data_IF_471924977288
#
_entry.id   IF_471924977288
#
_cell.length_a   1.000
_cell.length_b   1.000
_cell.length_c   1.000
_cell.angle_alpha   90.00
_cell.angle_beta   90.00
_cell.angle_gamma   90.00
#
_symmetry.space_group_name_H-M   'P 1'
#
loop_
_entity.id
_entity.type
_entity.pdbx_description
1 polymer ?
#
# COMPACT_ATOMS: atom_id res chain seq x y z
N UNK A 1 -1.36 -44.55 -59.27
CA UNK A 1 -2.61 -43.76 -58.99
C UNK A 1 -2.01 -41.97 -58.84
N UNK A 2 -1.00 -41.84 -57.91
CA UNK A 2 -0.84 -40.78 -57.43
C UNK A 2 0.11 -39.74 -58.02
N UNK A 3 0.61 -40.45 -59.61
CA UNK A 3 1.81 -40.12 -60.18
C UNK A 3 1.09 -39.10 -60.86
N UNK A 4 -0.15 -38.78 -61.44
CA UNK A 4 -0.94 -37.69 -62.93
C UNK A 4 -1.43 -36.70 -61.82
N UNK A 5 -1.78 -36.62 -60.45
CA UNK A 5 -2.06 -35.77 -59.90
C UNK A 5 -1.69 -34.29 -60.20
N UNK A 6 -2.61 -33.10 -60.69
CA UNK A 6 -2.19 -31.95 -61.14
C UNK A 6 -1.06 -31.74 -59.91
N UNK A 7 -0.28 -30.66 -60.00
CA UNK A 7 0.62 -29.75 -58.93
C UNK A 7 -0.98 -28.70 -58.25
N UNK A 8 -1.77 -28.51 -58.30
CA UNK A 8 -2.90 -27.79 -57.66
C UNK A 8 -3.53 -28.28 -57.08
N UNK A 9 -3.49 -30.32 -57.29
CA UNK A 9 -4.34 -30.92 -56.18
C UNK A 9 -3.73 -30.95 -54.88
N UNK A 10 -1.95 -31.12 -54.74
CA UNK A 10 -1.14 -31.10 -54.08
C UNK A 10 -1.20 -29.52 -53.24
N UNK A 11 -1.40 -28.61 -53.89
CA UNK A 11 -1.61 -27.37 -53.24
C UNK A 11 -2.77 -27.32 -52.39
N UNK A 12 -3.87 -27.86 -52.86
CA UNK A 12 -5.57 -27.44 -52.60
C UNK A 12 -4.89 -28.99 -51.26
N UNK A 13 -4.51 -29.92 -51.39
CA UNK A 13 -4.43 -30.68 -50.02
C UNK A 13 -3.51 -30.63 -49.37
N UNK A 14 -2.44 -29.68 -49.71
CA UNK A 14 -1.33 -28.84 -47.97
C UNK A 14 -2.33 -27.68 -47.83
N UNK A 15 -2.71 -26.98 -48.44
CA UNK A 15 -3.35 -25.93 -47.83
C UNK A 15 -4.68 -26.55 -47.21
N UNK A 16 -5.68 -27.72 -47.50
CA UNK A 16 -6.45 -28.49 -46.73
C UNK A 16 -6.42 -28.53 -45.61
N UNK A 17 -4.53 -29.06 -45.34
CA UNK A 17 -4.36 -29.92 -43.97
C UNK A 17 -3.84 -28.58 -42.88
N UNK A 18 -3.09 -27.86 -43.83
CA UNK A 18 -2.55 -26.48 -43.28
C UNK A 18 -3.50 -25.48 -42.27
N UNK A 19 -4.48 -25.47 -43.00
CA UNK A 19 -5.61 -24.47 -42.27
C UNK A 19 -6.05 -25.01 -41.45
N UNK A 20 -6.96 -25.94 -41.03
CA UNK A 20 -7.40 -26.46 -39.66
C UNK A 20 -5.84 -27.20 -38.87
N UNK A 21 -4.66 -26.73 -39.14
CA UNK A 21 -3.27 -27.06 -37.97
C UNK A 21 -2.98 -25.63 -37.49
N UNK A 22 -3.28 -25.08 -38.33
CA UNK A 22 -3.07 -23.86 -38.33
C UNK A 22 -4.26 -22.83 -37.47
N UNK A 23 -5.63 -23.19 -37.22
CA UNK A 23 -6.65 -22.52 -36.81
C UNK A 23 -6.73 -23.50 -35.78
N UNK A 24 -6.77 -24.68 -35.47
CA UNK A 24 -6.92 -25.50 -34.38
C UNK A 24 -5.89 -26.15 -33.68
N UNK A 25 -4.78 -25.76 -34.00
CA UNK A 25 -3.17 -26.01 -32.68
C UNK A 25 -2.53 -25.15 -33.17
N UNK A 26 -2.03 -24.10 -34.07
CA UNK A 26 -1.26 -22.82 -33.87
C UNK A 26 -2.08 -22.00 -33.45
N UNK A 27 -2.82 -21.15 -33.40
CA UNK A 27 -3.62 -19.99 -33.50
C UNK A 27 -4.27 -20.16 -31.80
N UNK A 28 -4.66 -21.42 -31.34
CA UNK A 28 -5.09 -22.07 -30.06
C UNK A 28 -3.78 -21.58 -29.15
N UNK A 29 -2.80 -22.32 -29.75
CA UNK A 29 -1.74 -22.65 -28.81
C UNK A 29 -0.60 -21.05 -28.88
N UNK A 30 -0.75 -20.57 -29.53
CA UNK A 30 -0.30 -19.14 -29.66
C UNK A 30 -1.47 -18.16 -28.80
N UNK A 31 -2.55 -17.61 -29.14
CA UNK A 31 -3.49 -16.97 -28.14
C UNK A 31 -3.82 -17.25 -27.32
N UNK A 32 -4.58 -18.47 -27.11
CA UNK A 32 -5.68 -18.92 -26.28
C UNK A 32 -4.96 -19.70 -24.94
N UNK A 33 -4.26 -20.24 -25.44
CA UNK A 33 -3.07 -21.33 -24.15
C UNK A 33 -4.11 -22.31 -23.47
N UNK A 34 -4.32 -22.11 -22.09
CA UNK A 34 -5.26 -22.63 -20.90
C UNK A 34 -6.22 -21.77 -20.48
N UNK A 35 -6.78 -21.40 -21.75
CA UNK A 35 -8.18 -20.74 -21.17
C UNK A 35 -9.33 -21.58 -20.26
N UNK A 36 -10.07 -20.60 -19.20
CA UNK A 36 -11.13 -21.50 -18.71
C UNK A 36 -12.28 -21.15 -18.86
N UNK A 37 -13.24 -21.95 -18.37
CA UNK A 37 -14.50 -21.25 -18.39
C UNK A 37 -14.92 -20.42 -17.39
N UNK A 38 -14.22 -20.29 -16.13
CA UNK A 38 -14.32 -19.24 -15.34
C UNK A 38 -13.79 -18.12 -15.79
N UNK A 39 -13.90 -16.97 -15.09
CA UNK A 39 -12.67 -15.50 -15.67
C UNK A 39 -11.77 -15.67 -14.58
N UNK A 40 -10.62 -15.22 -15.43
CA UNK A 40 -8.95 -15.25 -15.00
C UNK A 40 -8.36 -14.38 -15.05
N UNK A 41 -8.12 -13.88 -13.84
CA UNK A 41 -7.30 -12.45 -13.42
C UNK A 41 -5.83 -12.76 -12.89
N UNK A 42 -4.74 -12.58 -13.83
CA UNK A 42 -3.26 -12.19 -13.11
C UNK A 42 -3.25 -10.53 -12.20
N UNK A 43 -2.63 -11.37 -10.90
CA UNK A 43 -2.39 -10.11 -10.24
C UNK A 43 -1.12 -9.87 -10.14
N UNK A 44 -0.26 -9.24 -10.67
CA UNK A 44 1.23 -9.54 -10.22
C UNK A 44 1.65 -7.53 -9.83
N UNK A 45 2.51 -8.52 -8.97
CA UNK A 45 3.17 -7.33 -8.05
C UNK A 45 4.66 -7.53 -7.80
N UNK A 46 5.84 -7.05 -8.61
CA UNK A 46 7.67 -6.35 -8.22
C UNK A 46 7.26 -6.36 -6.91
N UNK A 47 7.18 -6.89 -5.68
CA UNK A 47 7.63 -7.20 -4.60
C UNK A 47 7.27 -8.42 -3.88
N UNK A 48 7.59 -8.32 -2.60
CA UNK A 48 6.77 -9.40 -1.57
C UNK A 48 5.30 -9.53 -1.40
N UNK A 49 5.08 -10.65 -1.88
CA UNK A 49 3.44 -10.75 -1.90
C UNK A 49 3.43 -10.96 -0.34
N UNK A 50 4.20 -10.93 1.01
CA UNK A 50 3.67 -11.36 2.20
C UNK A 50 3.76 -9.64 2.54
N UNK A 51 4.32 -9.20 2.18
CA UNK A 51 4.36 -7.62 2.40
C UNK A 51 3.30 -6.47 1.35
N UNK A 52 2.68 -6.68 0.71
CA UNK A 52 1.56 -6.66 -0.51
C UNK A 52 0.34 -6.67 0.02
N UNK A 53 -0.35 -6.10 1.37
CA UNK A 53 -1.57 -6.64 1.72
C UNK A 53 -2.75 -6.30 0.94
N UNK A 54 -2.75 -5.36 -0.37
CA UNK A 54 -3.10 -4.61 -0.95
C UNK A 54 -3.67 -5.78 -2.32
N UNK A 55 -2.45 -6.27 -3.01
CA UNK A 55 -2.93 -7.29 -3.46
C UNK A 55 -3.47 -8.98 -3.26
N UNK A 56 -2.92 -8.95 -2.15
CA UNK A 56 -3.70 -9.97 -1.13
C UNK A 56 -5.13 -9.89 -1.24
N UNK A 57 -5.41 -8.40 -0.99
CA UNK A 57 -6.95 -7.90 -0.98
C UNK A 57 -7.48 -8.16 -2.00
N UNK A 58 -6.99 -8.02 -2.58
CA UNK A 58 -7.81 -7.83 -4.32
C UNK A 58 -7.58 -9.46 -4.66
N UNK A 59 -6.70 -10.45 -4.32
CA UNK A 59 -6.75 -11.84 -4.62
C UNK A 59 -7.70 -12.34 -4.35
N UNK A 60 -8.24 -12.11 -2.61
CA UNK A 60 -8.72 -12.43 -2.08
C UNK A 60 -10.21 -12.08 -2.26
N UNK A 61 -10.74 -10.80 -2.81
CA UNK A 61 -11.84 -10.44 -3.23
C UNK A 61 -12.55 -11.32 -4.72
N UNK A 62 -11.47 -10.85 -5.59
CA UNK A 62 -11.54 -11.81 -6.60
C UNK A 62 -11.86 -13.05 -6.88
N UNK A 63 -11.50 -13.71 -5.85
CA UNK A 63 -11.41 -15.42 -5.19
C UNK A 63 -12.83 -15.81 -5.38
N UNK A 64 -13.52 -14.54 -3.95
CA UNK A 64 -14.81 -14.66 -3.54
C UNK A 64 -15.94 -14.39 -4.31
N UNK A 65 -15.62 -13.74 -5.23
CA UNK A 65 -16.47 -13.50 -6.36
C UNK A 65 -16.10 -14.86 -7.86
N UNK A 66 -15.54 -16.06 -7.28
CA UNK A 66 -15.58 -17.07 -8.35
C UNK A 66 -14.29 -17.10 -8.98
N UNK A 67 -13.41 -16.31 -9.22
CA UNK A 67 -12.82 -15.95 -10.33
C UNK A 67 -11.56 -17.19 -10.08
N UNK A 68 -10.82 -17.33 -11.12
CA UNK A 68 -9.19 -18.07 -11.17
C UNK A 68 -8.49 -16.71 -10.94
N UNK A 69 -7.74 -16.78 -10.26
CA UNK A 69 -6.09 -15.33 -9.80
C UNK A 69 -5.02 -15.91 -10.01
N UNK A 70 -4.23 -15.72 -10.59
CA UNK A 70 -3.24 -16.54 -10.59
C UNK A 70 -1.87 -14.61 -9.74
N UNK A 71 -1.75 -14.95 -8.91
CA UNK A 71 -1.31 -14.06 -8.00
C UNK A 71 0.59 -14.31 -7.84
N UNK A 72 1.12 -13.11 -8.70
CA UNK A 72 2.63 -13.28 -9.29
C UNK A 72 2.91 -12.29 -8.16
N UNK A 73 4.41 -12.96 -7.63
CA UNK A 73 5.24 -11.62 -6.70
C UNK A 73 6.76 -12.57 -6.63
N UNK A 74 7.34 -11.57 -5.35
CA UNK A 74 8.67 -12.59 -4.82
C UNK A 74 7.33 -13.41 -3.95
N UNK A 75 8.71 -14.34 -2.89
CA UNK A 75 7.74 -14.63 -1.70
C UNK A 75 9.19 -15.13 -1.35
N UNK A 76 9.15 -14.07 -0.47
CA UNK A 76 10.83 -13.88 0.60
C UNK A 76 9.81 -14.02 1.89
N UNK A 77 8.65 -13.46 2.17
CA UNK A 77 7.73 -14.16 3.22
C UNK A 77 6.40 -15.10 2.95
N UNK A 78 5.94 -15.66 3.62
CA UNK A 78 4.41 -16.34 3.06
C UNK A 78 3.51 -15.70 2.92
N UNK A 79 2.92 -15.53 2.03
CA UNK A 79 1.45 -14.96 2.19
C UNK A 79 0.98 -15.60 3.46
N UNK A 80 -0.29 -14.78 3.49
CA UNK A 80 -1.39 -15.39 4.34
C UNK A 80 -2.05 -16.80 3.93
N UNK A 81 -2.02 -17.51 4.89
CA UNK A 81 -2.77 -18.50 5.02
C UNK A 81 -4.06 -18.83 4.05
N UNK A 82 -5.01 -17.77 4.34
CA UNK A 82 -6.42 -17.43 3.61
C UNK A 82 -5.48 -17.88 1.64
N UNK A 83 -5.22 -17.33 1.77
CA UNK A 83 -4.10 -17.02 0.06
C UNK A 83 -3.97 -18.33 -0.22
N UNK A 84 -3.22 -18.90 0.31
CA UNK A 84 -2.19 -20.33 0.56
C UNK A 84 -3.40 -21.36 0.05
N UNK A 85 -4.59 -21.45 1.34
CA UNK A 85 -5.10 -22.43 1.21
C UNK A 85 -6.63 -22.49 0.26
N UNK A 86 -6.56 -21.07 -0.68
CA UNK A 86 -7.86 -20.96 -1.82
C UNK A 86 -7.54 -21.71 -2.69
N UNK A 87 -8.82 -22.41 -3.24
CA UNK A 87 -8.74 -23.49 -4.32
C UNK A 87 -8.96 -22.39 -5.73
N UNK A 88 -9.26 -21.62 -5.45
CA UNK A 88 -9.40 -20.21 -6.66
C UNK A 88 -8.03 -19.37 -6.88
N UNK A 89 -7.06 -19.49 -5.89
CA UNK A 89 -5.69 -18.85 -5.97
C UNK A 89 -4.44 -19.37 -6.45
N UNK A 90 -4.06 -19.20 -7.23
CA UNK A 90 -2.75 -19.82 -7.41
C UNK A 90 -1.32 -19.37 -7.41
N UNK A 91 -0.74 -19.14 -6.99
CA UNK A 91 0.66 -18.34 -6.11
C UNK A 91 2.05 -18.47 -7.24
N UNK A 92 2.30 -17.64 -7.77
CA UNK A 92 3.46 -17.75 -8.95
C UNK A 92 4.46 -16.78 -8.37
N UNK A 93 5.96 -17.69 -8.03
CA UNK A 93 7.15 -16.73 -7.45
C UNK A 93 8.00 -16.44 -8.96
N UNK A 94 8.31 -14.97 -8.72
CA UNK A 94 8.76 -14.05 -9.36
C UNK A 94 10.58 -14.33 -9.36
N UNK A 95 11.11 -15.02 -9.90
CA UNK A 95 12.93 -14.54 -9.95
C UNK A 95 13.44 -13.59 -9.77
N UNK A 96 13.74 -13.47 -8.29
CA UNK A 96 14.70 -12.38 -7.81
C UNK A 96 16.19 -12.34 -8.39
N UNK A 97 17.20 -11.45 -8.38
CA UNK A 97 18.57 -11.76 -8.91
C UNK A 97 19.17 -10.12 -7.91
N UNK A 98 20.25 -11.05 -7.09
CA UNK A 98 20.85 -9.90 -6.17
C UNK A 98 21.78 -9.11 -7.24
N UNK A 99 22.58 -8.12 -6.64
CA UNK A 99 23.75 -7.49 -7.06
C UNK A 99 25.03 -8.49 -6.67
N UNK A 100 25.75 -8.87 -7.82
CA UNK A 100 27.05 -9.18 -7.33
C UNK A 100 28.27 -8.68 -7.10
N UNK A 101 29.08 -8.82 -5.89
CA UNK A 101 30.40 -8.16 -5.09
C UNK A 101 30.66 -7.38 -6.27
N UNK A 102 31.31 -6.07 -6.43
CA UNK A 102 31.88 -5.42 -7.05
C UNK A 102 31.64 -5.24 -8.54
N UNK A 103 29.98 -5.71 -8.60
CA UNK A 103 29.05 -4.89 -9.71
C UNK A 103 28.81 -3.35 -9.64
N UNK A 104 29.15 -2.32 -10.60
CA UNK A 104 28.38 -0.98 -10.68
C UNK A 104 26.97 -0.78 -10.41
N UNK A 105 26.39 0.30 -9.96
CA UNK A 105 25.45 0.05 -9.75
C UNK A 105 24.40 0.23 -10.45
N UNK A 106 24.80 0.49 -11.87
CA UNK A 106 23.92 0.66 -12.74
C UNK A 106 24.19 -0.42 -13.65
N UNK A 107 25.31 -1.27 -13.82
CA UNK A 107 25.13 -2.80 -13.96
C UNK A 107 24.16 -3.75 -13.55
N UNK A 108 24.24 -3.40 -12.19
CA UNK A 108 23.30 -4.41 -11.12
C UNK A 108 22.13 -3.88 -11.38
N UNK A 109 21.72 -2.91 -11.58
CA UNK A 109 20.36 -2.62 -12.07
C UNK A 109 19.69 -3.03 -13.51
N UNK A 110 20.66 -2.93 -14.68
CA UNK A 110 20.17 -2.80 -16.09
C UNK A 110 20.25 -4.78 -16.39
N UNK A 111 20.72 -5.40 -15.19
CA UNK A 111 21.11 -6.72 -15.04
C UNK A 111 19.84 -7.20 -14.76
N UNK A 112 19.21 -6.92 -13.63
CA UNK A 112 17.78 -7.07 -12.78
C UNK A 112 17.08 -6.99 -13.63
N UNK A 113 16.84 -5.73 -14.54
CA UNK A 113 16.20 -5.42 -15.26
C UNK A 113 16.16 -6.34 -16.38
N UNK A 114 16.68 -6.96 -16.92
CA UNK A 114 16.97 -7.77 -18.05
C UNK A 114 16.30 -9.34 -17.69
N UNK A 115 17.11 -9.59 -16.30
CA UNK A 115 16.36 -10.87 -15.72
C UNK A 115 14.82 -10.79 -15.64
N UNK A 116 14.05 -9.97 -14.97
CA UNK A 116 13.66 -9.12 -14.91
C UNK A 116 12.00 -9.30 -15.79
N UNK A 117 12.53 -8.72 -17.19
CA UNK A 117 12.27 -8.92 -18.80
C UNK A 117 11.86 -10.54 -19.03
N UNK A 118 12.60 -10.98 -18.73
CA UNK A 118 12.97 -12.52 -19.24
C UNK A 118 11.97 -13.12 -18.59
N UNK A 119 12.22 -13.04 -16.88
CA UNK A 119 11.29 -13.86 -15.69
C UNK A 119 9.57 -14.04 -16.09
N UNK A 120 9.64 -12.33 -15.80
CA UNK A 120 7.47 -11.75 -16.61
C UNK A 120 7.76 -12.48 -17.63
N UNK A 121 8.33 -12.25 -18.28
CA UNK A 121 7.61 -12.62 -20.49
C UNK A 121 7.42 -14.15 -20.30
N UNK A 122 8.31 -15.36 -19.55
CA UNK A 122 7.87 -16.68 -19.71
C UNK A 122 6.97 -16.75 -18.73
N UNK A 123 6.73 -15.95 -17.51
CA UNK A 123 5.51 -16.68 -16.80
C UNK A 123 3.61 -16.06 -17.53
N UNK A 124 4.10 -15.05 -18.51
CA UNK A 124 2.95 -14.03 -18.87
C UNK A 124 2.73 -15.58 -20.30
N UNK A 125 3.80 -15.54 -20.88
CA UNK A 125 4.02 -17.54 -21.91
C UNK A 125 2.87 -17.98 -21.44
N UNK A 126 2.87 -18.09 -19.98
CA UNK A 126 2.44 -19.76 -19.62
C UNK A 126 1.13 -19.46 -19.33
N UNK A 127 0.84 -18.12 -18.70
CA UNK A 127 -0.90 -17.58 -18.20
C UNK A 127 -1.67 -16.84 -19.39
N UNK A 128 -1.12 -17.52 -20.69
CA UNK A 128 -1.67 -17.07 -21.83
C UNK A 128 -3.43 -17.15 -21.60
N UNK A 129 -4.39 -16.76 -22.28
CA UNK A 129 -5.88 -16.91 -21.60
C UNK A 129 -6.63 -16.42 -20.97
N UNK A 130 -5.95 -15.80 -20.32
CA UNK A 130 -6.46 -14.66 -19.26
C UNK A 130 -7.32 -13.88 -19.71
N UNK A 131 -8.36 -12.98 -18.56
CA UNK A 131 -9.01 -12.19 -19.10
C UNK A 131 -8.93 -10.66 -18.82
N UNK A 132 -8.08 -10.98 -17.45
CA UNK A 132 -7.60 -8.97 -16.78
C UNK A 132 -6.04 -9.75 -16.44
N UNK A 133 -5.35 -8.23 -16.57
CA UNK A 133 -3.77 -8.30 -15.84
C UNK A 133 -4.45 -7.41 -14.86
N UNK A 134 -4.12 -7.17 -13.31
CA UNK A 134 -3.91 -6.16 -12.93
C UNK A 134 -2.58 -5.91 -12.18
N UNK A 135 -1.80 -4.43 -12.33
CA UNK A 135 -0.77 -4.59 -11.46
C UNK A 135 -1.14 -3.66 -10.95
N UNK A 136 0.06 -3.40 -9.96
CA UNK A 136 0.33 -2.27 -8.82
C UNK A 136 1.47 -1.48 -9.40
N UNK A 137 1.14 -0.64 -9.68
CA UNK A 137 2.14 0.46 -9.64
C UNK A 137 2.35 1.69 -8.47
N UNK A 138 3.44 1.89 -7.88
CA UNK A 138 5.10 1.33 -8.62
C UNK A 138 5.18 -0.01 -8.11
N UNK A 139 6.09 -0.77 -8.71
CA UNK A 139 7.27 -0.58 -9.74
C UNK A 139 6.77 -0.38 -11.28
N UNK A 140 7.01 0.94 -11.79
CA UNK A 140 6.26 0.81 -13.34
C UNK A 140 7.56 0.17 -14.36
N UNK A 141 8.95 0.03 -14.19
CA UNK A 141 9.83 -0.53 -14.60
C UNK A 141 10.28 -2.02 -14.30
N UNK A 142 10.30 -2.59 -15.00
CA UNK A 142 9.94 -2.69 -16.37
C UNK A 142 8.59 -3.81 -16.78
N UNK A 143 7.69 -3.70 -15.51
CA UNK A 143 6.70 -4.56 -15.66
C UNK A 143 5.06 -3.72 -16.21
N UNK A 144 5.51 -2.53 -16.05
CA UNK A 144 3.90 -1.63 -16.91
C UNK A 144 4.31 -1.65 -18.28
N UNK A 145 5.16 -1.20 -19.43
CA UNK A 145 5.81 -1.78 -20.73
C UNK A 145 5.20 -3.88 -20.85
N UNK A 146 5.74 -4.22 -20.47
CA UNK A 146 5.35 -5.57 -20.30
C UNK A 146 4.04 -6.38 -20.54
N UNK A 147 3.69 -5.87 -19.43
CA UNK A 147 1.85 -5.83 -19.05
C UNK A 147 0.48 -5.54 -20.09
N UNK A 148 1.31 -4.06 -21.14
CA UNK A 148 0.92 -3.04 -21.82
C UNK A 148 0.93 -4.06 -22.89
N UNK A 149 1.86 -4.31 -23.33
CA UNK A 149 1.91 -5.56 -24.40
C UNK A 149 1.59 -6.58 -24.23
N UNK A 150 1.90 -7.19 -23.35
CA UNK A 150 1.32 -9.19 -23.26
C UNK A 150 -0.61 -8.50 -23.71
N UNK A 151 -0.88 -7.45 -23.00
CA UNK A 151 -2.85 -7.30 -23.03
C UNK A 151 -2.56 -7.18 -24.26
N UNK A 152 -2.33 -6.64 -25.25
CA UNK A 152 -2.58 -6.27 -26.52
C UNK A 152 -2.46 -7.23 -27.70
N UNK A 153 -1.17 -8.22 -27.20
CA UNK A 153 -1.03 -9.49 -27.52
C UNK A 153 -2.25 -10.33 -27.82
N UNK A 154 -2.31 -10.30 -26.59
CA UNK A 154 -3.60 -11.81 -26.08
C UNK A 154 -4.96 -11.49 -25.68
N UNK A 155 -5.46 -9.75 -25.87
CA UNK A 155 -6.71 -9.15 -25.78
C UNK A 155 -7.11 -9.54 -24.30
N UNK A 156 -6.14 -9.44 -23.48
CA UNK A 156 -6.41 -9.57 -22.04
C UNK A 156 -6.67 -7.48 -21.42
N UNK A 157 -7.41 -7.64 -20.39
CA UNK A 157 -7.82 -6.16 -20.14
C UNK A 157 -6.89 -5.69 -19.33
N UNK A 158 -5.75 -4.75 -19.40
CA UNK A 158 -5.25 -4.25 -18.50
C UNK A 158 -6.03 -3.57 -17.41
N UNK A 159 -5.18 -4.25 -16.56
CA UNK A 159 -5.95 -2.70 -14.76
C UNK A 159 -4.55 -2.26 -13.81
N UNK A 160 -4.27 -1.27 -13.90
CA UNK A 160 -3.50 -0.34 -13.30
C UNK A 160 -3.74 0.08 -11.68
N UNK A 161 -3.25 -0.31 -10.60
CA UNK A 161 -3.44 0.03 -9.47
C UNK A 161 -2.77 0.95 -9.03
N UNK A 162 -2.81 2.42 -9.25
CA UNK A 162 -2.04 3.18 -8.39
C UNK A 162 -1.95 3.50 -7.43
N UNK A 163 -0.78 3.55 -6.77
CA UNK A 163 -0.35 3.89 -5.00
C UNK A 163 0.45 4.91 -4.93
N UNK A 164 1.44 4.84 -5.88
CA UNK A 164 2.04 6.41 -5.89
C UNK A 164 2.57 6.06 -7.58
N UNK A 165 3.34 7.47 -7.87
CA UNK A 165 4.35 7.47 -9.06
C UNK A 165 5.96 7.20 -8.73
N UNK A 166 6.16 6.14 -9.53
CA UNK A 166 7.60 5.64 -10.19
C UNK A 166 8.13 6.70 -10.02
N UNK A 167 8.45 7.93 -11.26
CA UNK A 167 9.12 8.85 -11.30
C UNK A 167 8.87 9.96 -10.03
N UNK A 168 8.41 10.75 -9.27
CA UNK A 168 8.16 10.82 -7.88
C UNK A 168 8.65 10.60 -7.00
N UNK A 169 9.23 9.26 -6.82
CA UNK A 169 10.05 8.39 -5.80
C UNK A 169 11.00 8.52 -6.27
N UNK A 170 11.17 8.00 -7.49
CA UNK A 170 12.81 8.58 -8.50
C UNK A 170 13.03 10.52 -8.10
N UNK A 171 12.15 11.18 -8.33
CA UNK A 171 12.53 12.50 -8.06
C UNK A 171 12.78 12.93 -6.64
N UNK A 172 12.39 12.64 -5.65
CA UNK A 172 12.56 12.20 -4.42
C UNK A 172 14.33 11.75 -4.23
N UNK A 173 14.57 11.02 -4.79
CA UNK A 173 15.90 10.47 -4.26
C UNK A 173 17.39 11.11 -5.40
N UNK A 174 16.58 11.66 -6.43
CA UNK A 174 18.02 12.75 -7.41
C UNK A 174 17.74 13.95 -7.09
N UNK A 175 16.92 14.43 -6.42
CA UNK A 175 16.59 15.65 -6.34
C UNK A 175 15.75 16.71 -7.06
N UNK A 176 15.83 16.07 -8.80
CA UNK A 176 15.45 17.06 -9.55
C UNK A 176 14.74 16.21 -10.71
N UNK A 177 13.56 16.80 -11.33
CA UNK A 177 12.98 15.86 -12.16
C UNK A 177 13.51 15.91 -13.40
N UNK A 178 14.22 16.76 -14.06
CA UNK A 178 15.05 16.99 -15.40
C UNK A 178 16.17 15.48 -15.36
N UNK A 179 16.23 15.15 -14.49
CA UNK A 179 16.89 13.50 -14.37
C UNK A 179 16.87 12.67 -15.49
N UNK A 180 17.14 12.63 -15.60
CA UNK A 180 17.57 11.24 -17.11
C UNK A 180 16.47 10.23 -16.85
N UNK A 181 16.91 9.88 -15.53
CA UNK A 181 16.14 8.17 -14.86
C UNK A 181 14.54 8.94 -14.63
N UNK A 182 14.30 10.07 -14.08
CA UNK A 182 13.17 10.43 -13.78
C UNK A 182 12.21 10.80 -15.11
N UNK A 183 13.04 11.40 -15.97
CA UNK A 183 12.14 11.71 -17.25
C UNK A 183 11.83 10.42 -17.66
N UNK A 184 12.84 9.23 -17.66
CA UNK A 184 12.12 7.87 -18.79
C UNK A 184 11.21 7.30 -17.64
N UNK A 185 11.09 7.54 -16.36
CA UNK A 185 10.39 6.98 -15.49
C UNK A 185 8.90 7.53 -16.21
N UNK A 186 8.84 8.70 -16.22
CA UNK A 186 7.54 9.58 -16.08
C UNK A 186 6.89 9.35 -17.60
N UNK A 187 8.11 9.34 -18.64
CA UNK A 187 7.78 8.58 -20.02
C UNK A 187 7.05 7.44 -20.02
N UNK A 188 7.45 6.73 -19.48
CA UNK A 188 7.24 5.05 -19.30
C UNK A 188 6.09 5.07 -18.88
N UNK A 189 5.72 5.77 -17.47
CA UNK A 189 4.39 5.97 -16.96
C UNK A 189 2.90 6.11 -17.95
N UNK A 190 3.62 7.74 -18.36
CA UNK A 190 2.49 8.38 -19.10
C UNK A 190 2.51 7.63 -20.53
N UNK A 191 3.09 7.03 -21.27
CA UNK A 191 2.72 6.19 -22.47
C UNK A 191 2.36 5.13 -22.40
N UNK A 192 2.43 4.00 -21.66
CA UNK A 192 1.69 3.31 -21.44
C UNK A 192 0.49 2.96 -20.26
N UNK A 193 0.49 3.76 -19.04
CA UNK A 193 -1.07 3.91 -19.00
C UNK A 193 -1.70 4.12 -19.59
N UNK A 194 -2.39 4.86 -21.22
CA UNK A 194 -2.82 5.10 -21.82
C UNK A 194 -3.05 3.42 -22.76
N UNK A 195 -2.75 2.90 -22.74
CA UNK A 195 -2.77 1.90 -23.04
C UNK A 195 -3.64 0.80 -21.84
N UNK A 196 -3.78 0.60 -20.90
CA UNK A 196 -4.41 0.28 -20.06
C UNK A 196 -6.21 0.48 -20.20
N UNK A 197 -6.89 -0.58 -19.94
CA UNK A 197 -8.34 -0.70 -19.73
C UNK A 197 -8.85 0.22 -18.42
N UNK A 198 -8.52 0.02 -17.39
CA UNK A 198 -9.03 0.47 -16.29
C UNK A 198 -7.87 0.78 -15.43
N UNK A 199 -8.08 1.97 -14.10
CA UNK A 199 -7.26 2.65 -13.70
C UNK A 199 -7.65 2.77 -11.82
N UNK A 200 -7.39 1.95 -11.54
CA UNK A 200 -7.64 2.84 -9.96
C UNK A 200 -6.89 3.54 -9.24
N UNK A 201 -7.27 4.62 -8.49
CA UNK A 201 -6.55 5.61 -7.42
C UNK A 201 -6.52 5.36 -5.86
N UNK A 202 -5.75 5.32 -5.77
CA UNK A 202 -5.94 5.79 -4.10
C UNK A 202 -6.30 6.59 -3.27
N UNK A 203 -6.95 7.76 -4.32
CA UNK A 203 -7.42 9.22 -3.99
C UNK A 203 -8.07 9.80 -5.08
N UNK A 204 -9.08 10.61 -4.91
CA UNK A 204 -9.62 11.45 -5.55
C UNK A 204 -8.83 12.77 -6.27
N UNK A 205 -7.73 13.28 -5.83
CA UNK A 205 -6.70 13.58 -6.45
C UNK A 205 -6.00 13.34 -7.46
N UNK A 206 -5.41 11.71 -7.10
CA UNK A 206 -5.07 11.18 -7.84
C UNK A 206 -5.90 10.93 -9.24
N UNK A 207 -6.99 10.39 -9.04
CA UNK A 207 -7.80 10.20 -10.22
C UNK A 207 -7.94 10.86 -11.15
N UNK A 208 -8.10 12.83 -10.56
CA UNK A 208 -7.80 14.10 -11.25
C UNK A 208 -6.81 14.54 -11.71
N UNK A 209 -5.67 14.06 -11.48
CA UNK A 209 -4.33 14.40 -11.89
C UNK A 209 -3.64 13.05 -13.09
N UNK A 210 -4.50 11.63 -12.96
CA UNK A 210 -4.12 10.79 -14.04
C UNK A 210 -5.37 11.70 -15.30
N UNK A 211 -6.65 11.90 -14.88
CA UNK A 211 -7.48 12.56 -16.03
C UNK A 211 -6.86 14.03 -16.49
N UNK A 212 -6.74 14.68 -16.18
CA UNK A 212 -6.24 16.09 -16.40
C UNK A 212 -4.35 16.21 -17.30
N UNK A 213 -3.55 15.27 -16.57
CA UNK A 213 -1.98 15.45 -16.76
C UNK A 213 -1.70 14.19 -17.73
N UNK A 214 -2.46 12.95 -17.55
CA UNK A 214 -2.53 11.76 -18.91
C UNK A 214 -3.17 12.13 -19.90
N UNK A 215 -4.60 12.69 -19.52
CA UNK A 215 -5.14 12.58 -20.45
C UNK A 215 -5.95 11.06 -20.58
N UNK A 216 -5.98 10.58 -19.31
CA UNK A 216 -6.99 9.41 -19.17
C UNK A 216 -8.22 9.52 -19.27
N UNK A 217 -9.45 8.52 -19.45
CA UNK A 217 -11.09 9.21 -19.99
C UNK A 217 -11.49 8.49 -18.61
N UNK A 218 -12.27 9.56 -18.09
CA UNK A 218 -12.34 9.53 -16.53
C UNK A 218 -13.67 8.52 -16.17
N UNK A 219 -13.99 8.09 -17.11
CA UNK A 219 -15.14 6.63 -16.97
C UNK A 219 -14.30 5.36 -16.75
N UNK A 220 -12.63 5.39 -17.33
CA UNK A 220 -12.00 4.24 -17.22
C UNK A 220 -11.51 4.57 -15.83
N UNK A 221 -11.04 5.47 -15.01
CA UNK A 221 -10.48 5.48 -13.76
C UNK A 221 -11.88 5.85 -12.78
N UNK A 222 -11.11 4.48 -11.70
CA UNK A 222 -12.22 4.82 -10.14
C UNK A 222 -11.19 4.63 -9.06
N UNK A 223 -11.83 5.41 -8.17
CA UNK A 223 -10.96 5.42 -6.98
C UNK A 223 -11.38 4.39 -6.10
N UNK A 224 -10.55 3.68 -5.90
CA UNK A 224 -10.58 2.74 -4.50
C UNK A 224 -9.37 3.39 -3.57
N UNK A 225 -10.30 3.25 -2.25
CA UNK A 225 -9.38 4.19 -0.87
C UNK A 225 -9.18 2.44 -0.79
N UNK A 226 -7.95 2.86 0.37
CA UNK A 226 -7.41 1.51 0.80
C UNK A 226 -8.25 1.72 2.25
N UNK A 227 -8.64 0.17 3.13
CA UNK A 227 -8.92 0.18 4.15
C UNK A 227 -8.59 -0.64 5.40
N UNK A 228 -8.56 -0.30 6.55
CA UNK A 228 -8.16 -1.00 7.37
C UNK A 228 -7.97 -2.59 7.11
N UNK A 229 -7.34 -3.61 7.15
CA UNK A 229 -7.08 -4.81 7.59
C UNK A 229 -8.08 -5.40 8.75
N UNK A 230 -8.49 -6.36 8.80
CA UNK A 230 -9.61 -6.92 9.83
C UNK A 230 -9.00 -7.32 10.78
N UNK A 231 -7.30 -7.38 11.48
CA UNK A 231 -6.94 -7.96 12.91
C UNK A 231 -7.27 -6.58 13.71
N UNK A 232 -7.29 -5.16 12.39
CA UNK A 232 -7.54 -3.58 13.35
C UNK A 232 -8.77 -3.57 13.88
N UNK A 233 -9.35 -3.75 14.70
CA UNK A 233 -10.20 -3.73 15.52
C UNK A 233 -10.59 -2.62 17.02
N UNK A 234 -11.57 -2.04 17.14
CA UNK A 234 -11.90 -1.26 18.34
C UNK A 234 -11.71 -2.33 19.63
N UNK A 235 -11.13 -1.64 21.06
CA UNK A 235 -11.59 -2.50 21.69
C UNK A 235 -12.28 -2.73 22.46
N UNK A 236 -13.21 -4.45 22.39
CA UNK A 236 -14.75 -4.35 22.81
C UNK A 236 -14.37 -5.10 23.92
N UNK A 237 -13.34 -4.71 25.08
CA UNK A 237 -13.25 -5.23 26.55
C UNK A 237 -13.05 -4.25 27.09
N UNK A 238 -12.44 -4.16 28.69
CA UNK A 238 -11.96 -3.52 29.40
C UNK A 238 -10.71 -3.13 29.54
N UNK A 239 -10.22 -1.71 28.97
CA UNK A 239 -8.91 -1.07 28.91
C UNK A 239 -8.39 -1.17 29.87
N UNK A 240 -8.33 -1.27 31.28
CA UNK A 240 -7.84 -1.16 32.64
C UNK A 240 -7.01 -2.89 32.49
N UNK A 241 -7.98 -3.91 32.38
CA UNK A 241 -7.46 -5.18 32.23
C UNK A 241 -6.89 -5.16 31.19
N UNK A 242 -6.91 -4.85 29.93
CA UNK A 242 -5.80 -5.11 29.16
C UNK A 242 -4.65 -4.20 28.73
N UNK A 243 -4.66 -3.36 29.72
CA UNK A 243 -2.99 -2.69 29.75
C UNK A 243 -2.21 -3.34 31.20
N UNK A 244 -3.15 -4.29 31.43
CA UNK A 244 -2.34 -5.19 32.48
C UNK A 244 -1.61 -6.51 31.49
N UNK A 245 -1.80 -6.71 30.52
CA UNK A 245 -1.42 -7.61 29.65
C UNK A 245 0.49 -7.08 30.05
N UNK A 246 0.77 -8.48 29.77
CA UNK A 246 2.59 -8.66 30.23
C UNK A 246 3.44 -8.00 28.61
N UNK A 247 3.59 -7.75 27.58
CA UNK A 247 3.56 -6.60 26.73
C UNK A 247 3.52 -5.49 26.79
N UNK A 248 2.76 -4.97 27.71
CA UNK A 248 2.42 -3.32 27.90
C UNK A 248 2.53 -3.04 29.46
N UNK A 249 2.14 -3.94 30.27
CA UNK A 249 2.20 -3.33 31.64
C UNK A 249 3.53 -2.66 32.14
N UNK A 250 4.41 -3.54 31.87
CA UNK A 250 6.20 -3.26 32.30
C UNK A 250 6.54 -1.81 31.97
N UNK A 251 6.08 -1.50 30.81
CA UNK A 251 6.31 0.04 29.84
C UNK A 251 5.42 1.22 30.43
N UNK A 252 4.24 0.31 31.41
CA UNK A 252 3.48 2.12 31.75
C UNK A 252 4.40 2.50 33.49
N UNK A 253 4.69 3.59 33.12
CA UNK A 253 5.38 3.96 34.31
C UNK A 253 4.81 4.42 35.67
N UNK A 254 5.39 3.99 36.85
CA UNK A 254 4.74 4.50 38.34
C UNK A 254 4.17 5.59 37.95
N UNK A 255 2.99 6.07 38.70
CA UNK A 255 2.09 7.09 38.70
C UNK A 255 1.81 7.55 37.50
N UNK A 256 1.25 6.81 36.92
CA UNK A 256 0.60 6.95 35.53
C UNK A 256 -0.48 6.43 35.73
N UNK A 257 -1.70 7.61 35.20
CA UNK A 257 -3.23 7.38 35.74
C UNK A 257 -4.13 8.13 34.76
N UNK A 258 -4.72 6.82 34.07
CA UNK A 258 -5.20 7.39 32.93
C UNK A 258 -7.08 7.56 33.26
N UNK A 259 -7.50 7.54 34.43
CA UNK A 259 -8.65 8.00 35.06
C UNK A 259 -8.55 9.27 35.41
N UNK A 260 -6.69 9.90 35.65
CA UNK A 260 -6.94 11.26 36.21
C UNK A 260 -6.31 12.03 34.92
N UNK A 261 -6.36 11.64 34.42
CA UNK A 261 -6.29 12.29 32.33
C UNK A 261 -5.11 12.02 31.49
N UNK A 262 -4.21 11.33 31.87
CA UNK A 262 -3.00 10.96 31.47
C UNK A 262 -3.52 10.16 30.26
N UNK A 263 -2.59 9.68 29.25
CA UNK A 263 -2.85 10.09 28.16
C UNK A 263 -1.83 8.73 27.18
N UNK A 264 -2.46 7.83 26.49
CA UNK A 264 -1.46 7.05 25.68
C UNK A 264 -1.31 7.05 24.22
N UNK A 265 0.34 7.50 23.81
CA UNK A 265 0.41 7.89 22.39
C UNK A 265 0.82 7.03 21.93
N UNK A 266 0.79 7.05 20.52
CA UNK A 266 1.96 5.77 19.35
C UNK A 266 2.01 6.81 18.17
N UNK A 267 3.20 6.11 17.63
CA UNK A 267 3.69 6.99 16.23
C UNK A 267 4.21 5.55 15.83
N UNK A 268 4.15 5.03 14.77
CA UNK A 268 4.67 3.70 13.72
C UNK A 268 5.73 4.75 12.75
N UNK A 269 6.79 4.60 12.99
CA UNK A 269 7.75 4.88 11.80
C UNK A 269 8.95 4.28 11.10
N UNK A 270 9.31 4.51 10.00
CA UNK A 270 10.52 3.70 9.15
C UNK A 270 11.78 4.26 9.69
N UNK A 271 11.70 5.07 10.68
CA UNK A 271 13.20 5.92 10.95
C UNK A 271 14.06 6.46 9.46
N UNK A 272 13.36 7.03 8.70
CA UNK A 272 13.80 7.11 7.56
C UNK A 272 13.60 8.77 7.57
N UNK A 273 14.53 9.31 6.64
CA UNK A 273 14.68 10.83 6.82
C UNK A 273 12.96 11.80 6.37
N UNK A 274 12.54 10.73 5.35
CA UNK A 274 10.97 11.15 5.25
C UNK A 274 9.98 10.91 6.19
N UNK A 275 10.00 10.32 7.22
CA UNK A 275 9.78 10.67 8.42
C UNK A 275 10.24 11.38 9.56
N UNK A 276 10.37 12.98 9.18
CA UNK A 276 10.59 13.55 10.71
C UNK A 276 10.29 13.06 11.83
N UNK A 277 10.83 12.38 13.22
CA UNK A 277 10.61 12.33 13.83
C UNK A 277 10.88 13.37 14.95
N UNK A 278 11.37 14.18 14.69
CA UNK A 278 12.45 15.20 15.17
C UNK A 278 11.11 16.24 15.30
N UNK A 279 9.86 16.39 14.29
CA UNK A 279 8.82 17.41 14.62
C UNK A 279 8.15 16.65 16.19
N UNK A 280 7.68 15.36 15.99
CA UNK A 280 7.03 14.77 17.31
C UNK A 280 8.12 14.93 18.67
N UNK A 281 9.15 14.48 18.57
CA UNK A 281 9.81 14.95 19.72
C UNK A 281 10.25 16.24 20.24
N UNK A 282 10.20 17.25 19.09
CA UNK A 282 10.30 18.55 19.09
C UNK A 282 8.91 19.51 19.91
N UNK A 283 8.34 18.43 19.64
CA UNK A 283 6.46 18.91 20.34
C UNK A 283 6.97 18.55 21.97
N UNK A 284 7.02 17.04 22.00
CA UNK A 284 7.14 16.58 23.56
C UNK A 284 8.25 17.87 23.93
N UNK A 285 8.99 17.89 23.60
CA UNK A 285 9.80 19.17 24.36
C UNK A 285 9.23 20.26 24.71
N UNK A 286 8.73 20.86 23.90
CA UNK A 286 7.65 21.81 24.01
C UNK A 286 6.66 21.84 24.92
N UNK A 287 5.96 20.84 25.27
CA UNK A 287 5.14 20.21 26.11
C UNK A 287 5.52 20.25 27.54
N UNK A 288 6.81 19.77 27.64
CA UNK A 288 7.74 19.87 28.84
C UNK A 288 8.16 20.85 29.26
N UNK A 289 8.26 21.52 28.50
CA UNK A 289 8.91 23.04 28.71
C UNK A 289 7.23 23.90 29.27
N UNK A 290 6.31 23.34 28.50
CA UNK A 290 5.26 23.99 29.01
C UNK A 290 5.00 23.89 30.28
N UNK A 291 4.69 22.20 30.66
CA UNK A 291 5.29 22.23 31.87
C UNK A 291 5.56 22.73 32.92
N UNK A 292 6.65 22.83 32.84
CA UNK A 292 7.59 23.30 34.10
C UNK A 292 7.74 24.84 33.86
N UNK A 293 6.90 25.48 33.29
CA UNK A 293 7.02 27.28 33.11
C UNK A 293 5.70 27.81 33.55
N UNK A 294 4.69 27.17 33.03
CA UNK A 294 3.37 27.29 32.70
C UNK A 294 2.31 26.76 32.85
N UNK A 295 2.08 25.80 32.74
CA UNK A 295 1.39 24.51 33.30
C UNK A 295 1.22 23.20 34.26
N UNK A 296 1.27 23.42 35.44
CA UNK A 296 2.08 22.17 36.04
C UNK A 296 0.57 21.50 36.08
N UNK A 297 -0.96 21.44 35.70
CA UNK A 297 -1.58 20.53 35.15
C UNK A 297 -2.03 20.18 34.39
N UNK A 298 -0.80 20.30 33.45
CA UNK A 298 -0.96 18.91 32.38
C UNK A 298 -1.23 17.93 32.31
N UNK A 299 -1.89 17.00 31.63
CA UNK A 299 -1.74 15.22 31.78
C UNK A 299 -0.23 14.73 31.53
N UNK A 300 0.06 13.95 31.70
CA UNK A 300 1.24 12.92 31.36
C UNK A 300 1.11 12.23 29.92
N UNK A 301 1.95 12.02 29.37
CA UNK A 301 2.10 11.28 27.86
C UNK A 301 3.12 10.31 28.12
N UNK A 302 2.38 8.84 28.08
CA UNK A 302 3.00 7.79 27.38
C UNK A 302 3.45 7.61 25.89
N UNK A 303 4.09 8.24 25.46
CA UNK A 303 4.58 7.74 24.03
C UNK A 303 5.15 6.61 23.50
N UNK A 304 4.57 5.78 22.69
CA UNK A 304 5.55 4.79 22.11
C UNK A 304 5.53 4.91 20.61
N UNK A 305 6.89 4.57 20.58
CA UNK A 305 7.65 4.70 18.85
C UNK A 305 7.71 3.53 18.70
N UNK A 306 7.62 2.73 17.59
CA UNK A 306 7.69 1.83 17.19
C UNK A 306 7.76 1.79 15.71
N UNK A 307 8.34 0.72 15.03
CA UNK A 307 9.15 0.30 14.06
C UNK A 307 10.34 0.21 13.79
N UNK A 308 10.92 0.27 12.10
CA UNK A 308 12.84 -0.17 12.30
C UNK A 308 13.08 1.10 10.92
N UNK A 309 14.56 1.42 11.37
CA UNK A 309 14.88 1.79 10.30
C UNK A 309 16.54 3.05 10.98
N UNK A 310 17.14 3.28 10.04
CA UNK A 310 18.38 3.88 10.47
C UNK A 310 18.68 4.82 11.12
N UNK A 311 17.84 5.74 11.77
CA UNK A 311 17.47 6.83 12.67
C UNK A 311 17.31 6.49 14.01
N UNK A 312 16.40 5.44 13.91
CA UNK A 312 16.44 4.62 15.33
C UNK A 312 17.42 5.32 16.26
N UNK A 313 18.42 4.40 16.21
CA UNK A 313 19.26 5.05 17.39
C UNK A 313 19.85 6.42 18.00
N UNK A 314 19.79 7.22 17.00
CA UNK A 314 20.28 9.04 17.02
C UNK A 314 19.24 8.89 17.59
N UNK A 315 18.05 8.91 17.50
CA UNK A 315 16.29 9.68 18.32
C UNK A 315 16.39 8.80 19.69
N UNK A 316 16.67 7.29 19.87
CA UNK A 316 16.93 6.85 21.14
C UNK A 316 18.26 7.77 21.91
N UNK A 317 19.31 8.38 20.90
CA UNK A 317 19.92 9.08 22.29
C UNK A 317 19.63 10.12 22.49
N UNK A 318 18.73 11.13 21.49
CA UNK A 318 18.31 12.60 21.72
C UNK A 318 17.41 12.23 22.98
N UNK A 319 16.80 11.13 22.99
CA UNK A 319 15.56 10.83 23.82
C UNK A 319 16.05 10.90 25.23
N UNK A 320 17.11 10.27 25.69
CA UNK A 320 18.22 10.42 26.61
C UNK A 320 18.92 11.11 27.31
N UNK A 321 18.96 12.14 26.53
CA UNK A 321 19.70 13.18 26.83
C UNK A 321 18.82 14.45 27.29
N UNK A 322 17.57 14.05 27.21
CA UNK A 322 16.95 15.09 28.13
C UNK A 322 16.19 14.52 28.90
N UNK A 323 15.60 15.26 30.14
CA UNK A 323 14.64 15.25 31.41
C UNK A 323 13.43 15.61 31.37
N UNK A 324 12.77 14.41 31.53
CA UNK A 324 11.62 14.18 31.21
C UNK A 324 10.72 13.76 32.64
N UNK A 325 9.83 14.63 32.75
CA UNK A 325 9.01 14.29 34.16
C UNK A 325 7.37 14.68 33.79
N UNK A 326 6.54 15.13 32.33
CA UNK A 326 5.52 15.25 32.19
C UNK A 326 5.64 14.21 31.08
N UNK A 327 6.50 13.71 30.10
CA UNK A 327 6.55 12.78 28.81
C UNK A 327 7.41 11.55 29.48
N UNK A 328 6.84 10.31 28.75
CA UNK A 328 7.42 9.29 29.25
C UNK A 328 7.61 8.42 27.61
N UNK A 329 9.04 8.01 27.22
CA UNK A 329 9.05 7.81 25.49
C UNK A 329 9.81 5.90 25.47
N UNK A 330 8.78 5.37 25.02
CA UNK A 330 9.05 4.43 24.94
C UNK A 330 9.40 3.71 23.37
N UNK A 331 10.50 2.99 22.83
CA UNK A 331 10.95 2.77 21.49
C UNK A 331 10.48 1.26 21.97
N UNK A 332 9.64 0.62 21.34
CA UNK A 332 8.92 -0.77 21.26
C UNK A 332 9.49 -1.41 19.17
N UNK A 333 9.71 -2.90 19.83
CA UNK A 333 9.38 -3.59 18.33
C UNK A 333 8.04 -4.74 18.73
N UNK A 334 7.37 -4.72 18.13
CA UNK A 334 5.57 -5.34 18.20
C UNK A 334 5.76 -6.51 17.22
N UNK A 335 4.90 -7.29 17.79
CA UNK A 335 5.09 -8.52 16.81
C UNK A 335 3.61 -8.47 15.66
N UNK A 336 3.53 -8.58 14.81
CA UNK A 336 1.78 -8.75 14.19
C UNK A 336 0.89 -8.66 14.37
N UNK A 337 0.83 -9.55 15.72
CA UNK A 337 0.07 -9.67 17.06
C UNK A 337 -0.52 -8.65 18.05
N UNK A 338 0.74 -8.36 18.01
CA UNK A 338 1.28 -7.05 19.27
C UNK A 338 0.47 -5.73 18.77
N UNK A 339 0.69 -5.67 17.98
CA UNK A 339 1.18 -4.44 17.47
C UNK A 339 -0.62 -3.42 17.57
N UNK A 340 -1.76 -4.33 16.71
CA UNK A 340 -3.20 -4.38 16.46
C UNK A 340 -3.83 -3.87 17.81
N UNK A 341 -3.36 -4.98 19.15
CA UNK A 341 -3.54 -4.69 20.53
C UNK A 341 -3.20 -3.22 21.24
N UNK A 342 -1.83 -3.13 20.72
CA UNK A 342 -1.34 -1.61 21.42
C UNK A 342 -2.24 -0.50 21.01
N UNK A 343 -2.39 -0.39 19.20
CA UNK A 343 -3.46 0.35 18.94
C UNK A 343 -4.59 0.52 19.83
N UNK A 344 -5.26 -0.25 20.11
CA UNK A 344 -6.61 -0.78 20.95
C UNK A 344 -6.41 0.17 22.15
N UNK A 345 -5.17 0.21 22.71
CA UNK A 345 -5.04 0.85 24.33
C UNK A 345 -4.34 2.48 23.85
N UNK A 346 -4.65 2.72 22.75
CA UNK A 346 -3.66 4.17 22.85
C UNK A 346 -4.93 4.98 22.43
N UNK A 347 -4.82 6.44 23.23
CA UNK A 347 -5.91 7.25 22.91
C UNK A 347 -5.61 7.89 21.57
N UNK A 348 -3.96 8.79 21.06
CA UNK A 348 -4.12 8.90 19.81
C UNK A 348 -2.77 8.44 19.07
N UNK A 349 -2.97 8.54 17.82
CA UNK A 349 -1.91 7.89 17.10
C UNK A 349 -1.35 9.39 16.52
N UNK A 350 -0.04 9.62 16.38
CA UNK A 350 0.81 10.42 15.57
C UNK A 350 1.55 9.78 14.46
N UNK A 351 0.97 10.66 13.02
CA UNK A 351 1.77 10.36 12.07
C UNK A 351 2.35 11.47 11.37
N UNK A 352 3.66 11.15 11.10
CA UNK A 352 4.67 12.30 10.24
C UNK A 352 4.86 12.17 9.14
N UNK A 353 4.47 10.81 8.34
CA UNK A 353 3.85 10.48 6.97
C UNK A 353 3.85 11.78 5.63
N UNK A 354 5.11 12.13 5.05
CA UNK A 354 4.59 13.11 3.44
C UNK A 354 4.65 11.75 2.54
N UNK A 355 4.13 12.66 1.23
CA UNK A 355 3.35 11.99 0.32
C UNK A 355 4.42 12.82 -0.53
N UNK A 356 5.21 11.59 -1.31
CA UNK A 356 6.39 11.76 -2.59
C UNK A 356 5.65 12.95 -3.78
N UNK A 357 4.52 12.11 -4.07
CA UNK A 357 3.72 12.74 -4.71
C UNK A 357 2.82 14.32 -4.73
N UNK A 358 2.22 14.18 -3.40
CA UNK A 358 1.11 14.64 -2.81
C UNK A 358 -0.19 14.37 -3.12
N UNK A 359 -0.18 12.75 -3.71
CA UNK A 359 -1.17 12.15 -3.86
C UNK A 359 -1.75 11.07 -3.52
N UNK A 360 -0.98 10.73 -2.48
CA UNK A 360 -1.54 9.14 -1.95
C UNK A 360 -1.57 9.43 -0.10
N UNK A 361 -1.94 8.38 0.27
CA UNK A 361 -2.31 8.32 1.65
C UNK A 361 -1.96 7.66 2.73
N UNK A 362 -1.47 7.86 3.80
CA UNK A 362 -0.80 7.35 4.81
C UNK A 362 -1.65 6.12 5.15
N UNK A 363 -0.68 4.34 4.75
CA UNK A 363 -1.36 3.53 5.40
C UNK A 363 -1.45 3.29 6.86
N UNK A 364 -0.49 3.72 7.65
CA UNK A 364 -0.58 3.96 8.80
C UNK A 364 -1.24 4.36 9.33
N UNK A 365 -2.55 5.32 9.32
CA UNK A 365 -3.65 6.21 9.73
C UNK A 365 -4.73 5.07 9.58
N UNK A 366 -4.66 3.97 8.29
CA UNK A 366 -6.10 3.62 8.46
C UNK A 366 -5.58 2.11 9.53
N UNK A 367 -4.09 1.82 9.63
CA UNK A 367 -4.35 0.82 11.10
C UNK A 367 -5.11 1.35 12.27
N UNK A 368 -4.56 3.16 12.66
CA UNK A 368 -4.74 3.75 13.93
C UNK A 368 -6.65 3.27 13.60
N UNK A 369 -7.22 3.95 12.86
CA UNK A 369 -8.82 4.19 12.55
C UNK A 369 -9.05 3.12 12.44
N UNK A 370 -9.00 1.91 12.45
CA UNK A 370 -9.30 0.44 12.21
C UNK A 370 -9.33 -0.14 13.29
N UNK A 371 -8.62 0.16 14.56
CA UNK A 371 -8.50 0.50 15.98
C UNK A 371 -9.12 1.76 16.56
N UNK A 372 -10.25 2.35 15.61
CA UNK A 372 -10.69 3.40 16.41
C UNK A 372 -9.80 3.90 16.83
N UNK A 373 -8.77 4.75 16.29
CA UNK A 373 -7.75 5.57 17.33
C UNK A 373 -7.90 6.81 16.43
N UNK A 374 -8.27 8.04 17.09
CA UNK A 374 -8.10 9.11 16.46
C UNK A 374 -6.58 9.69 16.14
N UNK A 375 -6.51 10.57 14.75
CA UNK A 375 -4.61 10.68 14.41
C UNK A 375 -4.60 12.28 14.35
N UNK A 376 -3.54 12.54 15.05
CA UNK A 376 -2.64 13.54 14.87
C UNK A 376 -1.50 13.57 13.13
N UNK A 377 -2.41 14.31 12.16
CA UNK A 377 -1.49 14.09 11.21
C UNK A 377 -0.48 15.15 10.26
N UNK A 378 0.69 15.34 10.22
CA UNK A 378 1.27 16.38 9.41
C UNK A 378 0.24 16.41 8.35
N UNK A 379 0.21 17.93 8.05
CA UNK A 379 -1.07 18.11 7.12
C UNK A 379 0.07 18.24 5.33
N UNK A 380 -0.87 17.66 4.32
CA UNK A 380 -0.48 17.87 3.27
C UNK A 380 -2.10 17.71 2.22
N UNK A 381 -1.66 18.09 0.67
CA UNK A 381 -2.67 18.61 0.00
C UNK A 381 -4.16 17.57 0.11
N UNK A 382 -3.79 16.35 0.12
CA UNK A 382 -4.37 15.11 -0.22
C UNK A 382 -5.20 14.58 1.21
N UNK A 383 -4.73 14.62 1.98
CA UNK A 383 -5.01 14.46 3.47
C UNK A 383 -6.61 14.01 4.23
N UNK A 384 -6.90 15.27 3.38
CA UNK A 384 -8.30 16.14 3.47
C UNK A 384 -9.43 14.93 3.24
N UNK A 385 -8.30 14.11 2.28
CA UNK A 385 -9.69 12.59 1.74
C UNK A 385 -9.98 11.75 2.77
N UNK A 386 -8.88 11.58 3.68
CA UNK A 386 -8.56 10.86 4.91
C UNK A 386 -9.02 11.92 6.68
N UNK A 387 -8.86 12.38 6.70
CA UNK A 387 -8.27 13.07 7.94
C UNK A 387 -9.44 14.21 7.89
N UNK A 388 -11.01 14.68 7.95
CA UNK A 388 -11.77 15.37 8.45
C UNK A 388 -11.20 16.23 9.77
N UNK A 389 -11.24 17.18 9.64
CA UNK A 389 -10.36 18.16 10.58
C UNK A 389 -11.32 18.15 12.08
N UNK A 390 -11.57 17.78 13.08
CA UNK A 390 -11.79 17.78 14.28
C UNK A 390 -13.46 16.72 14.08
N UNK A 391 -13.48 16.09 13.00
CA UNK A 391 -14.10 14.98 13.38
C UNK A 391 -13.15 13.26 13.58
N UNK A 392 -12.28 12.93 12.71
CA UNK A 392 -11.60 12.31 13.35
C UNK A 392 -10.28 12.04 13.61
N UNK A 393 -9.56 13.40 12.99
CA UNK A 393 -7.88 13.88 13.56
C UNK A 393 -7.80 15.00 13.44
N UNK A 394 -6.47 15.62 13.92
CA UNK A 394 -6.09 16.63 13.66
C UNK A 394 -5.18 16.59 12.98
N UNK A 395 -4.97 17.96 12.54
CA UNK A 395 -3.31 18.68 10.95
C UNK A 395 -2.74 19.39 11.70
N UNK A 396 -1.21 18.97 11.34
CA UNK A 396 0.08 20.24 11.91
C UNK A 396 0.46 20.58 10.55
N UNK A 397 1.30 21.73 10.61
CA UNK A 397 2.52 21.95 9.80
C UNK A 397 3.75 22.13 10.31
N UNK A 398 3.65 21.44 11.70
CA UNK A 398 5.12 21.97 12.76
C UNK A 398 5.14 21.54 14.01
N UNK A 399 6.39 21.66 14.72
CA UNK A 399 6.28 21.42 15.84
C UNK A 399 5.46 21.85 16.86
N UNK A 400 5.25 23.28 16.39
CA UNK A 400 4.39 24.23 17.32
C UNK A 400 2.93 23.98 17.17
N UNK A 401 2.38 23.95 16.17
CA UNK A 401 1.10 23.38 15.80
C UNK A 401 0.66 21.85 16.93
N UNK A 402 2.01 20.77 15.85
CA UNK A 402 1.78 19.68 17.08
C UNK A 402 1.82 19.51 18.72
N UNK A 403 2.35 20.12 18.96
CA UNK A 403 2.07 20.87 20.55
C UNK A 403 0.93 21.11 21.05
N UNK A 404 0.31 22.38 20.09
CA UNK A 404 -0.95 23.23 20.80
C UNK A 404 -2.00 21.85 20.34
N UNK A 405 -2.05 20.94 19.31
CA UNK A 405 -2.87 19.87 19.25
C UNK A 405 -2.57 19.36 20.09
N UNK A 406 -1.26 18.40 20.45
CA UNK A 406 -1.62 18.02 22.51
C UNK A 406 -2.28 18.45 23.27
N UNK A 407 -1.95 19.81 23.46
CA UNK A 407 -2.60 20.68 24.84
C UNK A 407 -3.88 20.41 24.56
N UNK A 408 -4.30 20.84 23.19
CA UNK A 408 -5.79 20.46 22.73
C UNK A 408 -6.72 19.23 23.21
N UNK A 409 -6.25 17.95 22.53
CA UNK A 409 -6.45 17.00 23.08
C UNK A 409 -6.54 16.35 24.29
N UNK A 410 -5.20 16.54 24.97
CA UNK A 410 -5.37 16.16 26.31
C UNK A 410 -5.93 17.58 26.97
N UNK A 411 -6.34 18.33 26.99
CA UNK A 411 -6.96 19.31 28.36
C UNK A 411 -8.41 18.69 27.72
N UNK A 412 -8.69 19.13 26.65
CA UNK A 412 -10.20 19.24 26.14
C UNK A 412 -10.93 17.60 25.72
N UNK A 413 -11.82 16.93 27.23
CA UNK A 413 -12.33 15.80 26.89
C UNK A 413 -13.53 15.95 25.93
N UNK A 414 -13.84 16.69 25.73
CA UNK A 414 -15.34 16.81 23.93
C UNK A 414 -14.37 16.59 23.26
N UNK A 415 -13.41 17.56 22.66
CA UNK A 415 -12.41 17.23 21.55
C UNK A 415 -11.99 16.05 21.24
N UNK A 416 -11.73 15.32 22.24
CA UNK A 416 -11.05 14.02 22.54
C UNK A 416 -12.29 12.86 22.24
N UNK A 417 -13.58 13.16 22.75
CA UNK A 417 -14.16 12.14 22.61
C UNK A 417 -15.04 12.41 21.26
N UNK A 418 -15.19 13.71 20.54
CA UNK A 418 -15.85 13.78 19.33
C UNK A 418 -14.44 13.17 18.02
N UNK A 419 -13.38 13.23 18.07
CA UNK A 419 -12.54 13.13 17.78
C UNK A 419 -12.17 11.13 18.04
N UNK A 420 -12.72 10.69 18.97
CA UNK A 420 -12.31 9.31 19.25
C UNK A 420 -13.76 8.56 18.38
N UNK A 421 -15.06 8.99 18.61
CA UNK A 421 -16.31 8.80 17.94
C UNK A 421 -16.23 9.00 16.21
N UNK A 422 -15.93 10.08 15.78
CA UNK A 422 -14.90 9.85 14.52
C UNK A 422 -14.38 8.80 13.90
N UNK A 423 -12.96 8.66 14.57
CA UNK A 423 -12.42 7.25 14.79
C UNK A 423 -13.25 6.31 14.62
N UNK A 424 -14.41 6.16 15.70
CA UNK A 424 -14.84 4.47 15.23
C UNK A 424 -15.80 4.89 14.48
N UNK A 425 -16.30 5.63 13.55
CA UNK A 425 -17.37 5.55 12.33
C UNK A 425 -16.17 5.48 11.27
N UNK A 426 -15.44 5.53 11.47
CA UNK A 426 -14.09 5.27 10.44
C UNK A 426 -13.46 3.86 10.36
N UNK A 427 -13.78 3.10 11.27
CA UNK A 427 -13.33 2.02 11.91
C UNK A 427 -14.20 0.74 11.25
N UNK A 428 -15.59 1.38 11.25
CA UNK A 428 -16.44 0.44 10.06
C UNK A 428 -16.01 0.26 8.71
N UNK A 429 -15.63 1.17 7.96
CA UNK A 429 -15.17 1.04 6.58
C UNK A 429 -14.36 0.23 6.26
N UNK A 430 -14.59 -0.98 5.60
CA UNK A 430 -13.80 -2.36 5.30
C UNK A 430 -13.66 -2.33 3.37
N UNK A 431 -12.43 -2.54 3.52
CA UNK A 431 -11.58 -3.07 1.92
C UNK A 431 -13.16 -3.55 1.39
N UNK A 432 -13.99 -4.56 1.73
CA UNK A 432 -14.77 -5.39 0.31
C UNK A 432 -15.86 -4.47 0.20
N UNK A 433 -16.27 -3.57 1.01
CA UNK A 433 -17.51 -2.33 1.03
C UNK A 433 -16.73 -1.46 0.07
N UNK A 434 -15.52 -1.26 0.16
CA UNK A 434 -15.05 -0.21 -0.90
C UNK A 434 -14.14 -0.98 -2.57
N UNK A 435 -13.73 -1.97 -2.61
CA UNK A 435 -14.04 -2.77 -3.47
C UNK A 435 -14.76 -2.82 -4.49
N UNK A 436 -16.25 -3.68 -3.60
CA UNK A 436 -16.98 -3.95 -4.51
C UNK A 436 -17.83 -2.25 -5.60
N UNK A 437 -18.01 -1.67 -4.87
CA UNK A 437 -18.02 0.19 -5.26
C UNK A 437 -17.04 -0.11 -6.43
N UNK A 438 -15.75 0.08 -6.02
CA UNK A 438 -15.06 0.68 -6.81
C UNK A 438 -15.23 -0.94 -8.70
N UNK A 439 -15.42 -2.02 -8.43
CA UNK A 439 -15.27 -3.05 -9.20
C UNK A 439 -16.63 -2.99 -10.03
N UNK A 440 -17.53 -2.13 -9.41
CA UNK A 440 -19.16 -2.18 -9.95
C UNK A 440 -18.95 -1.04 -10.82
N UNK A 441 -18.50 0.10 -10.35
CA UNK A 441 -18.28 1.51 -11.15
C UNK A 441 -17.29 1.15 -12.86
N UNK A 442 -16.61 0.27 -12.43
CA UNK A 442 -15.58 0.08 -13.68
C UNK A 442 -16.47 -1.51 -14.10
N UNK A 443 -17.68 -1.70 -14.25
CA UNK A 443 -18.52 -2.74 -14.53
C UNK A 443 -18.03 -4.21 -14.60
N UNK A 444 -16.90 -5.12 -13.82
CA UNK A 444 -15.82 -5.51 -13.89
C UNK A 444 -17.07 -6.95 -13.07
N UNK A 445 -17.45 -6.70 -11.98
CA UNK A 445 -18.68 -7.10 -11.28
C UNK A 445 -19.69 -6.89 -11.58
N UNK A 446 -21.02 -7.60 -11.33
CA UNK A 446 -22.45 -7.46 -11.51
C UNK A 446 -22.92 -8.02 -10.29
N UNK A 447 -23.74 -7.27 -9.24
CA UNK A 447 -24.82 -8.10 -8.28
C UNK A 447 -25.84 -8.88 -9.23
#
# INVERSE_FOLDING_TARGET
MFEAAPRLVWWLLGLYVFVPVVCYVVVPFLFYGNRNTKKRIVICVLGDVGHSPRMCYHARSFSEQGWQVELCGYLVEQPPADIMESPNITVHRLKTCSAREGESFLMAAARKVLVQVVSIGGLLWRLRGSDYFLLQNPPSIPILPIAAIYCILFRCKLIIDWHNFGYSILKLKFGSFWHPVVLVSFLVEYLFAKLASYHLTVTKAMKVYLVSTFGLSSKRVTVLYDRPAVQFRPLTGDRQQALQQDFVRPLIPSGFDISSGDRILVTSTSFTPDEDLSLLIGALKIYENSYQKFDHDIPKILCFITGKGPLKQHFMEVVKTEKWERVHIEFLWLSTEEYPKLLQLCDFGVSLHTSSSGLDLPMKILDMFGSGLPVIAYNYPVLGELIQYNVNGLKFLGRRELHEALVFVMKDKKVHEDLKKGALAESKNRWQDSWEAAMEELSLIRR
#
